data_IF_650122618444
#
_entry.id   IF_650122618444
#
_cell.length_a   1.000
_cell.length_b   1.000
_cell.length_c   1.000
_cell.angle_alpha   90.00
_cell.angle_beta   90.00
_cell.angle_gamma   90.00
#
_symmetry.space_group_name_H-M   'P 1'
#
loop_
_entity.id
_entity.type
_entity.pdbx_description
1 polymer ?
#
# COMPACT_ATOMS: atom_id res chain seq x y z
N UNK A 1 33.29 11.43 -14.84
CA UNK A 1 33.62 11.46 -13.58
C UNK A 1 32.59 12.18 -12.41
N UNK A 2 32.59 13.33 -12.62
CA UNK A 2 32.15 14.19 -11.15
C UNK A 2 30.22 14.63 -11.56
N UNK A 3 30.66 14.93 -12.98
CA UNK A 3 29.20 14.60 -13.70
C UNK A 3 28.28 13.50 -14.11
N UNK A 4 28.68 12.56 -14.20
CA UNK A 4 28.13 11.51 -13.86
C UNK A 4 27.98 10.68 -12.48
N UNK A 5 28.98 10.82 -11.52
CA UNK A 5 28.79 11.21 -10.36
C UNK A 5 27.48 12.05 -9.81
N UNK A 6 27.21 13.18 -9.75
CA UNK A 6 26.17 13.89 -9.67
C UNK A 6 24.98 13.20 -10.37
N UNK A 7 25.35 12.71 -11.34
CA UNK A 7 23.67 12.06 -12.28
C UNK A 7 23.15 10.84 -11.43
N UNK A 8 24.23 9.75 -11.09
CA UNK A 8 23.98 8.49 -10.35
C UNK A 8 23.48 9.42 -9.42
N UNK A 9 23.93 10.12 -8.58
CA UNK A 9 22.95 10.68 -7.32
C UNK A 9 21.65 11.00 -7.52
N UNK A 10 21.78 11.69 -8.32
CA UNK A 10 20.07 12.56 -8.69
C UNK A 10 19.12 11.34 -9.28
N UNK A 11 19.23 10.11 -9.49
CA UNK A 11 18.71 9.36 -10.22
C UNK A 11 18.77 8.32 -9.03
N UNK A 12 19.44 8.12 -7.94
CA UNK A 12 19.11 7.21 -6.89
C UNK A 12 18.32 8.41 -6.31
N UNK A 13 18.15 9.57 -5.71
CA UNK A 13 17.17 10.43 -5.09
C UNK A 13 15.76 9.82 -5.35
N UNK A 14 15.73 10.10 -7.02
CA UNK A 14 14.56 9.65 -7.77
C UNK A 14 13.74 8.41 -7.36
N UNK A 15 14.99 7.51 -7.68
CA UNK A 15 14.37 6.09 -6.98
C UNK A 15 13.98 5.98 -5.53
N UNK A 16 14.57 6.48 -5.01
CA UNK A 16 14.09 6.31 -3.62
C UNK A 16 13.12 7.05 -3.07
N UNK A 17 12.81 8.04 -3.73
CA UNK A 17 11.25 8.95 -4.13
C UNK A 17 9.99 7.74 -4.26
N UNK A 18 10.59 7.08 -5.26
CA UNK A 18 9.33 6.90 -6.13
C UNK A 18 8.95 4.87 -4.92
N UNK A 19 10.38 4.66 -4.63
CA UNK A 19 9.66 3.23 -3.27
C UNK A 19 9.52 3.70 -2.18
N UNK A 20 9.57 4.92 -1.72
CA UNK A 20 8.69 5.49 -0.27
C UNK A 20 7.51 5.29 -0.81
N UNK A 21 6.84 6.13 -2.14
CA UNK A 21 5.41 6.39 -2.52
C UNK A 21 5.10 4.98 -3.01
N UNK A 22 5.88 3.41 -3.03
CA UNK A 22 5.19 2.86 -3.27
C UNK A 22 4.82 1.88 -2.46
N UNK A 23 5.74 2.36 -1.41
CA UNK A 23 6.03 1.56 0.22
C UNK A 23 4.18 2.29 0.67
N UNK A 24 4.32 3.41 0.55
CA UNK A 24 2.72 4.55 1.10
C UNK A 24 2.10 3.65 0.83
N UNK A 25 1.59 3.16 -0.64
CA UNK A 25 0.63 3.27 -1.26
C UNK A 25 0.33 1.67 -1.27
N UNK A 26 1.04 0.45 -0.27
CA UNK A 26 1.33 -0.70 -0.39
C UNK A 26 0.66 -0.72 1.14
N UNK A 27 0.95 0.35 2.09
CA UNK A 27 0.41 0.49 3.46
C UNK A 27 -0.97 0.89 3.76
N UNK A 28 -1.15 1.37 2.30
CA UNK A 28 -3.05 2.16 2.46
C UNK A 28 -3.43 1.05 1.58
N UNK A 29 -2.94 0.05 0.68
CA UNK A 29 -3.83 -0.95 0.28
C UNK A 29 -3.90 -1.96 1.45
N UNK A 30 -2.86 -2.51 2.11
CA UNK A 30 -3.49 -3.04 3.22
C UNK A 30 -4.26 -2.71 4.58
N UNK A 31 -4.40 -1.26 4.51
CA UNK A 31 -5.34 -0.75 5.37
C UNK A 31 -7.14 -0.86 4.75
N UNK A 32 -7.10 -0.79 3.48
CA UNK A 32 -8.04 -1.07 2.77
C UNK A 32 -8.29 -2.60 2.93
N UNK A 33 -7.45 -3.52 2.62
CA UNK A 33 -7.83 -5.07 2.64
C UNK A 33 -8.51 -5.14 4.32
N UNK A 34 -7.98 -4.50 5.15
CA UNK A 34 -8.77 -4.55 6.57
C UNK A 34 -9.64 -4.41 6.65
N UNK A 35 -9.78 -3.05 6.44
CA UNK A 35 -11.82 -2.71 6.18
C UNK A 35 -12.52 -3.80 5.41
N UNK A 36 -12.13 -3.75 4.29
CA UNK A 36 -13.14 -5.42 3.18
C UNK A 36 -12.86 -6.84 4.41
N UNK A 37 -11.92 -6.88 4.59
CA UNK A 37 -12.30 -7.93 5.80
C UNK A 37 -13.24 -7.78 6.94
N UNK A 38 -13.21 -6.59 7.58
CA UNK A 38 -13.97 -6.41 8.41
C UNK A 38 -15.58 -6.23 7.37
N UNK A 39 -15.80 -5.37 6.73
CA UNK A 39 -17.75 -5.62 5.87
C UNK A 39 -17.32 -6.83 5.93
N UNK A 40 -16.68 -7.73 5.26
CA UNK A 40 -17.16 -9.18 4.95
C UNK A 40 -17.53 -9.83 6.10
N UNK A 41 -16.96 -10.01 7.09
CA UNK A 41 -17.11 -10.65 8.48
C UNK A 41 -18.40 -9.99 9.21
N UNK A 42 -18.77 -8.45 8.66
CA UNK A 42 -19.72 -7.76 9.17
C UNK A 42 -21.21 -8.59 8.22
N UNK A 43 -21.11 -8.64 7.25
CA UNK A 43 -22.05 -9.23 6.16
C UNK A 43 -22.46 -10.88 6.51
N UNK A 44 -21.39 -11.83 6.95
CA UNK A 44 -21.50 -13.27 7.34
C UNK A 44 -22.17 -13.46 8.49
N UNK A 45 -22.02 -12.39 9.62
CA UNK A 45 -22.43 -12.04 10.53
C UNK A 45 -23.80 -11.95 10.43
N UNK A 46 -24.14 -11.53 9.44
CA UNK A 46 -25.74 -10.58 9.12
C UNK A 46 -26.68 -12.11 8.86
N UNK A 47 -25.73 -12.32 8.00
CA UNK A 47 -26.58 -13.33 7.08
C UNK A 47 -26.64 -14.49 7.93
N UNK A 48 -25.83 -14.98 8.94
CA UNK A 48 -25.96 -15.90 10.21
C UNK A 48 -27.78 -16.11 11.21
N UNK A 49 -27.40 -13.90 11.17
CA UNK A 49 -28.68 -14.10 11.62
C UNK A 49 -30.01 -14.14 11.22
N UNK A 50 -29.56 -13.85 9.61
CA UNK A 50 -31.13 -14.47 8.86
C UNK A 50 -31.62 -15.89 9.06
N UNK A 51 -30.38 -16.81 9.14
CA UNK A 51 -30.69 -17.84 8.86
C UNK A 51 -31.42 -18.81 10.00
N UNK A 52 -31.44 -17.76 11.40
CA UNK A 52 -31.75 -18.42 12.42
C UNK A 52 -33.73 -18.34 12.14
#
# INVERSE_FOLDING_TARGET
AAIEAGRAGKAGVGFGVVADEIGRMANESAAVYQEIQELVKQVEESMERLGE
#
